data_IF_169695742925
#
_entry.id   IF_169695742925
#
_cell.length_a   1.000
_cell.length_b   1.000
_cell.length_c   1.000
_cell.angle_alpha   90.00
_cell.angle_beta   90.00
_cell.angle_gamma   90.00
#
_symmetry.space_group_name_H-M   'P 1'
#
loop_
_entity.id
_entity.type
_entity.pdbx_description
1 polymer ?
#
# COMPACT_ATOMS: atom_id res chain seq x y z
N UNK A 1 -1.11 -49.32 -28.63
CA UNK A 1 -1.75 -48.69 -27.44
C UNK A 1 -0.65 -48.19 -26.43
N UNK A 2 0.39 -47.62 -26.61
CA UNK A 2 1.40 -47.33 -25.40
C UNK A 2 0.49 -46.12 -24.46
N UNK A 3 -0.22 -46.76 -23.55
CA UNK A 3 -0.52 -45.31 -22.45
C UNK A 3 0.82 -44.99 -22.17
N UNK A 4 1.30 -43.77 -22.25
CA UNK A 4 2.00 -42.83 -21.71
C UNK A 4 0.94 -42.03 -21.20
N UNK A 5 0.72 -42.60 -19.65
CA UNK A 5 -0.45 -42.39 -19.29
C UNK A 5 -0.18 -42.74 -17.08
N UNK A 6 0.89 -42.06 -17.11
CA UNK A 6 1.35 -41.68 -15.67
C UNK A 6 1.71 -40.38 -15.87
N UNK A 7 0.63 -39.18 -16.03
CA UNK A 7 0.55 -38.32 -15.25
C UNK A 7 1.24 -37.87 -13.83
N UNK A 8 1.86 -37.65 -13.58
CA UNK A 8 3.00 -38.07 -12.59
C UNK A 8 2.17 -37.22 -11.48
N UNK A 9 1.09 -38.23 -10.49
CA UNK A 9 0.07 -37.40 -9.53
C UNK A 9 1.30 -36.51 -8.30
N UNK A 10 1.43 -35.61 -7.97
CA UNK A 10 2.16 -35.48 -7.05
C UNK A 10 3.22 -33.69 -7.71
N UNK A 11 3.44 -33.52 -8.78
CA UNK A 11 4.06 -32.26 -9.21
C UNK A 11 3.60 -31.18 -8.84
N UNK A 12 2.13 -30.86 -7.96
CA UNK A 12 1.70 -29.92 -7.68
C UNK A 12 1.92 -29.70 -6.16
N UNK A 13 2.16 -30.94 -5.25
CA UNK A 13 1.56 -31.21 -4.11
C UNK A 13 3.09 -30.79 -2.80
N UNK A 14 4.05 -30.59 -3.14
CA UNK A 14 5.12 -30.09 -2.39
C UNK A 14 5.67 -28.49 -2.66
N UNK A 15 4.86 -27.64 -3.86
CA UNK A 15 5.39 -26.46 -3.09
C UNK A 15 4.05 -25.70 -2.21
N UNK A 16 5.23 -25.72 -1.36
CA UNK A 16 3.89 -25.45 -0.14
C UNK A 16 3.84 -23.32 -0.40
N UNK A 17 3.24 -22.60 0.53
CA UNK A 17 3.09 -21.45 -0.27
C UNK A 17 4.53 -20.38 -0.30
N UNK A 18 4.91 -20.46 -1.24
CA UNK A 18 6.10 -19.19 -1.78
C UNK A 18 5.36 -18.24 -2.46
N UNK A 19 6.34 -16.92 -2.10
CA UNK A 19 5.74 -15.65 -2.68
C UNK A 19 6.11 -15.98 -4.27
N UNK A 20 4.72 -15.50 -5.06
CA UNK A 20 4.60 -15.24 -6.57
C UNK A 20 4.48 -14.05 -6.61
N UNK A 21 4.58 -13.79 -8.32
CA UNK A 21 4.70 -12.66 -8.66
C UNK A 21 3.55 -11.56 -8.33
N UNK A 22 2.39 -12.40 -8.17
CA UNK A 22 1.31 -11.68 -7.30
C UNK A 22 1.15 -11.04 -5.97
N UNK A 23 2.23 -11.80 -4.93
CA UNK A 23 2.75 -11.42 -3.99
C UNK A 23 3.81 -10.45 -3.84
N UNK A 24 4.43 -9.99 -5.00
CA UNK A 24 5.22 -8.89 -4.75
C UNK A 24 4.18 -7.78 -5.60
N UNK A 25 3.55 -8.38 -6.86
CA UNK A 25 3.14 -6.87 -7.24
C UNK A 25 2.30 -6.44 -6.14
N UNK A 26 1.55 -6.82 -4.99
CA UNK A 26 0.78 -6.35 -3.53
C UNK A 26 1.74 -5.55 -2.75
N UNK A 27 3.16 -6.23 -2.59
CA UNK A 27 4.34 -5.45 -2.04
C UNK A 27 4.04 -3.98 -2.20
N UNK A 28 4.79 -4.06 -3.79
CA UNK A 28 4.85 -2.89 -4.76
C UNK A 28 3.43 -2.14 -4.20
N UNK A 29 2.58 -2.31 -4.36
CA UNK A 29 1.36 -1.66 -4.40
C UNK A 29 1.18 -1.12 -3.09
N UNK A 30 1.38 -1.33 -1.85
CA UNK A 30 1.45 -1.21 -0.56
C UNK A 30 2.54 -0.06 -0.03
N UNK A 31 3.55 -0.65 -0.59
CA UNK A 31 4.46 0.32 -0.57
C UNK A 31 4.36 1.93 -1.26
N UNK A 32 4.17 1.72 -2.49
CA UNK A 32 3.72 3.25 -3.40
C UNK A 32 2.31 3.70 -2.73
N UNK A 33 1.16 2.70 -2.21
CA UNK A 33 0.40 3.48 -0.58
C UNK A 33 1.06 4.61 0.05
N UNK A 34 1.63 4.13 0.87
CA UNK A 34 2.25 4.37 2.12
C UNK A 34 3.08 5.31 2.11
N UNK A 35 3.82 5.65 0.38
CA UNK A 35 4.77 6.68 -0.11
C UNK A 35 3.21 7.69 -0.05
N UNK A 36 2.61 7.34 -1.29
CA UNK A 36 0.82 8.48 -1.12
C UNK A 36 0.66 9.10 0.18
N UNK A 37 0.29 8.36 1.27
CA UNK A 37 0.18 8.75 2.55
C UNK A 37 1.31 9.88 3.29
N UNK A 38 2.35 9.67 2.69
CA UNK A 38 3.51 10.46 3.46
C UNK A 38 3.53 11.75 3.04
N UNK A 39 3.13 11.50 1.42
CA UNK A 39 3.43 13.23 0.20
C UNK A 39 2.24 13.89 1.07
N UNK A 40 0.80 12.99 1.30
CA UNK A 40 -0.58 13.36 2.17
C UNK A 40 -0.37 14.57 3.04
N UNK A 41 0.79 13.81 3.83
CA UNK A 41 0.94 13.90 5.51
C UNK A 41 1.55 15.33 5.52
N UNK A 42 2.68 15.49 4.36
CA UNK A 42 3.48 16.47 4.31
C UNK A 42 3.03 17.70 3.94
N UNK A 43 2.02 17.55 3.10
CA UNK A 43 1.32 19.10 2.96
C UNK A 43 -0.03 19.28 3.47
N UNK A 44 -0.92 18.36 3.59
CA UNK A 44 -1.40 18.27 5.02
C UNK A 44 -0.80 19.13 6.46
N UNK A 45 -0.58 19.05 7.02
CA UNK A 45 0.23 19.19 7.78
C UNK A 45 1.18 20.73 7.72
N UNK A 46 0.66 21.38 6.76
CA UNK A 46 0.87 22.55 6.66
C UNK A 46 0.05 23.71 6.40
N UNK A 47 -1.19 23.01 5.88
CA UNK A 47 -2.17 23.69 5.63
C UNK A 47 -3.58 23.41 6.68
N UNK A 48 -3.52 21.89 7.37
CA UNK A 48 -3.87 21.86 8.16
C UNK A 48 -4.03 23.05 9.64
N UNK A 49 -5.16 22.90 10.14
CA UNK A 49 -5.52 23.59 11.41
C UNK A 49 -4.79 23.11 12.16
N UNK A 50 -4.22 24.11 13.21
CA UNK A 50 -2.52 23.90 14.15
C UNK A 50 -1.54 23.09 13.01
N UNK A 51 -1.18 22.93 12.21
CA UNK A 51 -0.66 22.24 11.27
C UNK A 51 -1.18 20.61 11.49
N UNK A 52 -2.01 19.92 11.84
CA UNK A 52 -2.32 18.82 12.16
C UNK A 52 -2.73 18.38 10.68
N UNK A 53 -3.00 17.39 10.11
CA UNK A 53 -3.37 16.81 8.76
C UNK A 53 -4.72 16.20 9.38
N UNK A 54 -5.81 16.02 10.34
CA UNK A 54 -6.59 15.22 10.56
C UNK A 54 -7.52 16.47 10.83
N UNK A 55 -7.51 17.81 11.74
CA UNK A 55 -8.34 18.84 11.94
C UNK A 55 -8.57 19.67 10.37
N UNK A 56 -9.80 19.48 10.47
CA UNK A 56 -10.50 20.69 9.30
C UNK A 56 -10.93 22.31 9.74
N UNK A 57 -10.39 22.80 8.58
CA UNK A 57 -10.22 24.52 8.51
C UNK A 57 -12.10 24.52 9.07
N UNK A 58 -12.76 25.53 9.73
CA UNK A 58 -13.94 26.03 10.04
C UNK A 58 -13.72 27.02 8.30
N UNK A 59 -14.90 27.13 8.06
CA UNK A 59 -15.15 28.08 6.67
C UNK A 59 -15.29 29.63 7.43
N UNK A 60 -14.62 30.64 6.83
CA UNK A 60 -14.18 31.60 7.09
C UNK A 60 -13.32 31.94 8.20
N UNK A 61 -12.53 30.86 8.63
CA UNK A 61 -11.70 30.86 9.84
C UNK A 61 -10.71 30.06 9.58
N UNK A 62 -9.70 30.77 8.89
CA UNK A 62 -8.33 29.39 8.67
C UNK A 62 -7.15 30.47 9.42
N UNK A 63 -6.78 29.12 9.85
CA UNK A 63 -5.87 29.09 11.00
C UNK A 63 -4.68 28.11 10.65
N UNK A 64 -3.04 28.41 10.37
CA UNK A 64 -2.15 28.09 9.73
C UNK A 64 -1.06 27.91 11.12
N UNK A 65 -0.56 26.87 10.80
CA UNK A 65 0.56 27.01 12.23
C UNK A 65 1.92 28.24 11.36
N UNK A 66 1.94 29.08 12.39
CA UNK A 66 3.18 30.08 12.40
C UNK A 66 4.12 29.69 12.75
N UNK A 67 5.01 29.91 11.52
CA UNK A 67 6.60 29.34 11.25
C UNK A 67 7.26 29.87 12.37
N UNK A 68 8.18 29.05 12.80
CA UNK A 68 8.76 29.94 14.26
C UNK A 68 10.07 30.30 13.95
#
# INVERSE_FOLDING_TARGET
MSQFGMQMPGGRQSRGPVPDVYTALMFVAVVALAAACAVLWINASKVGANGSPFELQEQGRIQLKRPA
#
